data_IF_453089147621
#
_entry.id   IF_453089147621
#
_cell.length_a   1.000
_cell.length_b   1.000
_cell.length_c   1.000
_cell.angle_alpha   90.00
_cell.angle_beta   90.00
_cell.angle_gamma   90.00
#
_symmetry.space_group_name_H-M   'P 1'
#
loop_
_entity.id
_entity.type
_entity.pdbx_description
1 polymer ?
#
# COMPACT_ATOMS: atom_id res chain seq x y z
N UNK A 1 4.52 13.85 33.12
CA UNK A 1 5.32 13.55 32.17
C UNK A 1 6.00 12.32 31.76
N UNK A 2 5.05 11.88 31.05
CA UNK A 2 5.54 10.45 31.31
C UNK A 2 4.96 9.06 30.07
N UNK A 3 5.76 8.26 29.28
CA UNK A 3 5.10 7.35 28.37
C UNK A 3 4.71 7.74 26.83
N UNK A 4 4.85 8.34 26.08
CA UNK A 4 4.41 8.19 25.02
C UNK A 4 5.66 7.54 24.01
N UNK A 5 5.79 5.99 24.28
CA UNK A 5 7.07 5.76 23.59
C UNK A 5 6.17 4.96 22.24
N UNK A 6 6.16 5.38 21.42
CA UNK A 6 5.61 4.94 20.15
C UNK A 6 5.82 3.01 19.62
N UNK A 7 4.90 2.69 19.31
CA UNK A 7 4.45 1.34 19.29
C UNK A 7 5.42 0.29 18.38
N UNK A 8 6.01 1.29 17.92
CA UNK A 8 7.35 0.39 16.57
C UNK A 8 8.27 -0.04 17.35
N UNK A 9 8.88 0.09 18.92
CA UNK A 9 10.34 -0.54 18.86
C UNK A 9 9.75 -1.53 19.50
N UNK A 10 8.82 -2.25 20.00
CA UNK A 10 8.24 -3.37 21.55
C UNK A 10 8.36 -4.66 20.80
N UNK A 11 8.47 -4.79 19.21
CA UNK A 11 8.85 -5.97 18.69
C UNK A 11 9.46 -7.10 18.28
N UNK A 12 10.85 -6.80 18.71
CA UNK A 12 11.68 -7.62 18.18
C UNK A 12 11.82 -9.00 19.05
N UNK A 13 11.21 -9.46 20.40
CA UNK A 13 11.04 -10.42 20.92
C UNK A 13 10.06 -11.38 21.09
N UNK A 14 9.95 -11.94 20.29
CA UNK A 14 8.98 -13.51 20.61
C UNK A 14 9.08 -14.38 19.15
N UNK A 15 9.74 -15.37 19.42
CA UNK A 15 9.69 -17.35 18.86
C UNK A 15 10.00 -16.92 17.18
N UNK A 16 11.05 -17.83 17.18
CA UNK A 16 11.61 -18.24 15.53
C UNK A 16 10.55 -19.20 15.16
N UNK A 17 10.21 -19.49 13.74
CA UNK A 17 10.15 -20.87 12.88
C UNK A 17 9.70 -20.52 11.88
N UNK A 18 9.18 -18.90 11.69
CA UNK A 18 8.31 -18.78 10.09
C UNK A 18 8.49 -17.47 9.71
N UNK A 19 9.73 -17.05 9.49
CA UNK A 19 10.19 -14.78 9.22
C UNK A 19 9.10 -14.95 7.74
N UNK A 20 9.24 -15.74 7.26
CA UNK A 20 9.17 -15.58 5.38
C UNK A 20 7.49 -15.65 5.97
N UNK A 21 7.25 -16.24 6.12
CA UNK A 21 5.34 -16.60 5.76
C UNK A 21 4.70 -15.80 6.92
N UNK A 22 5.37 -15.12 7.92
CA UNK A 22 4.78 -13.89 8.74
C UNK A 22 5.23 -12.66 7.96
N UNK A 23 6.49 -12.26 6.96
CA UNK A 23 6.49 -11.40 6.89
C UNK A 23 5.51 -11.16 5.22
N UNK A 24 4.99 -12.27 5.05
CA UNK A 24 4.58 -12.41 3.58
C UNK A 24 3.02 -12.27 3.62
N UNK A 25 2.64 -12.80 4.78
CA UNK A 25 1.21 -12.30 5.65
C UNK A 25 1.25 -10.83 6.03
N UNK A 26 2.41 -10.01 6.61
CA UNK A 26 2.17 -8.75 7.27
C UNK A 26 2.73 -8.39 6.15
N UNK A 27 3.24 -7.93 4.52
CA UNK A 27 3.29 -7.39 3.60
C UNK A 27 1.78 -7.45 3.44
N UNK A 28 0.97 -8.85 3.25
CA UNK A 28 0.32 -8.47 1.94
C UNK A 28 -1.06 -7.95 2.79
N UNK A 29 -1.37 -7.90 4.40
CA UNK A 29 -2.35 -7.29 4.99
C UNK A 29 -1.87 -5.57 4.96
N UNK A 30 -0.30 -5.30 4.70
CA UNK A 30 0.06 -3.77 5.30
C UNK A 30 -0.38 -2.89 3.70
N UNK A 31 0.12 -4.22 2.80
CA UNK A 31 -0.45 -3.10 1.76
C UNK A 31 -1.67 -2.74 1.13
N UNK A 32 -2.39 -3.48 1.72
CA UNK A 32 -4.05 -3.27 1.53
C UNK A 32 -4.44 -2.25 2.66
N UNK A 33 -3.26 -1.89 3.65
CA UNK A 33 -4.20 -0.92 5.23
C UNK A 33 -3.70 0.24 4.34
N UNK A 34 -2.22 0.36 3.83
CA UNK A 34 -1.89 1.80 3.18
C UNK A 34 -2.34 2.14 2.59
N UNK A 35 -2.55 1.49 1.38
CA UNK A 35 -3.53 1.88 0.01
C UNK A 35 -4.86 2.38 0.70
N UNK A 36 -6.05 1.93 1.50
CA UNK A 36 -7.09 2.56 2.12
C UNK A 36 -6.77 3.99 2.91
N UNK A 37 -5.70 4.34 3.58
CA UNK A 37 -5.01 5.34 4.12
C UNK A 37 -5.13 6.55 3.31
N UNK A 38 -4.20 5.82 2.51
CA UNK A 38 -3.79 7.14 0.83
C UNK A 38 -5.09 7.44 0.24
N UNK A 39 -6.11 6.71 0.10
CA UNK A 39 -6.95 6.84 -0.81
C UNK A 39 -7.62 7.86 -0.01
N UNK A 40 -7.56 7.69 1.73
CA UNK A 40 -8.94 8.67 2.51
C UNK A 40 -7.87 10.28 2.09
N UNK A 41 -6.63 9.99 1.97
CA UNK A 41 -5.94 11.30 1.88
C UNK A 41 -5.95 12.02 0.60
N UNK A 42 -5.81 10.89 -0.19
CA UNK A 42 -6.00 11.77 -1.35
C UNK A 42 -7.48 12.08 -2.43
N UNK A 43 -8.57 11.54 -1.39
CA UNK A 43 -9.80 11.80 -1.42
C UNK A 43 -9.74 13.45 -0.82
N UNK A 44 -9.63 13.73 -0.21
CA UNK A 44 -9.46 14.78 1.07
C UNK A 44 -8.53 15.67 -0.08
N UNK A 45 -7.20 15.89 0.15
CA UNK A 45 -6.45 16.61 -1.27
C UNK A 45 -7.43 17.09 -2.57
N UNK A 46 -8.32 16.19 -3.35
CA UNK A 46 -8.96 16.73 -4.45
C UNK A 46 -10.07 17.50 -4.53
N UNK A 47 -10.96 17.00 -2.99
CA UNK A 47 -11.79 18.06 -2.31
C UNK A 47 -11.73 19.71 -2.05
N UNK A 48 -10.25 19.42 -1.90
CA UNK A 48 -9.70 20.71 -1.33
C UNK A 48 -8.99 21.38 -2.64
N UNK A 49 -8.64 20.86 -3.82
CA UNK A 49 -7.96 21.47 -4.87
C UNK A 49 -9.51 21.53 -5.77
N UNK A 50 -10.26 20.95 -5.97
CA UNK A 50 -11.62 21.28 -6.22
C UNK A 50 -12.78 22.11 -5.67
N UNK A 51 -12.45 22.58 -5.00
CA UNK A 51 -13.19 23.83 -4.16
C UNK A 51 -12.21 25.32 -5.54
N UNK A 52 -11.19 25.09 -5.51
CA UNK A 52 -10.35 26.13 -6.32
C UNK A 52 -10.78 25.86 -7.68
N UNK A 53 -11.12 24.95 -8.30
CA UNK A 53 -11.45 24.70 -9.84
C UNK A 53 -10.23 24.20 -9.90
N UNK A 54 -9.74 23.12 -9.04
CA UNK A 54 -8.60 22.25 -9.55
C UNK A 54 -8.58 20.87 -9.63
N UNK A 55 -8.86 20.20 -10.31
CA UNK A 55 -9.34 18.26 -9.76
C UNK A 55 -8.40 18.13 -10.34
N UNK A 56 -7.96 16.76 -10.18
CA UNK A 56 -7.37 15.74 -10.13
C UNK A 56 -7.63 14.79 -10.72
N UNK A 57 -7.51 14.38 -12.19
CA UNK A 57 -8.31 13.71 -13.18
C UNK A 57 -7.62 12.51 -13.00
N UNK A 58 -6.46 12.02 -12.70
CA UNK A 58 -5.43 10.88 -12.52
C UNK A 58 -6.22 10.04 -11.40
N UNK A 59 -7.27 10.59 -9.83
CA UNK A 59 -7.56 9.79 -9.21
C UNK A 59 -9.13 9.07 -9.47
N UNK A 60 -9.66 9.61 -10.86
CA UNK A 60 -10.79 9.10 -11.33
C UNK A 60 -10.71 7.84 -12.05
N UNK A 61 -9.54 7.73 -12.35
CA UNK A 61 -8.91 6.32 -13.80
C UNK A 61 -7.76 5.35 -12.26
N UNK A 62 -7.75 5.50 -11.21
CA UNK A 62 -6.83 4.99 -10.31
C UNK A 62 -7.05 3.51 -10.04
N UNK A 63 -7.72 2.79 -10.59
CA UNK A 63 -7.69 0.95 -10.61
C UNK A 63 -6.08 0.98 -10.98
N UNK A 64 -5.42 1.23 -11.31
CA UNK A 64 -3.72 0.90 -11.50
C UNK A 64 -3.17 0.79 -10.49
N UNK A 65 -3.70 1.66 -9.35
CA UNK A 65 -2.92 1.73 -7.68
C UNK A 65 -3.70 0.99 -7.14
N UNK A 66 -4.60 -0.21 -7.16
CA UNK A 66 -5.54 -0.79 -6.47
C UNK A 66 -4.96 -2.09 -5.58
N UNK A 67 -4.28 -2.00 -4.30
CA UNK A 67 -3.91 -3.79 -3.80
C UNK A 67 -4.86 -4.60 -3.85
N UNK A 68 -4.76 -5.69 -5.04
CA UNK A 68 -6.01 -6.83 -4.91
C UNK A 68 -6.29 -7.30 -3.83
N UNK A 69 -7.23 -7.56 -3.22
CA UNK A 69 -7.17 -8.15 -1.45
C UNK A 69 -7.10 -9.84 -2.15
N UNK A 70 -5.78 -10.21 -1.60
CA UNK A 70 -5.67 -12.03 -1.08
C UNK A 70 -6.04 -12.34 -0.01
N UNK A 71 -6.10 -13.48 -0.01
CA UNK A 71 -6.86 -14.01 1.54
C UNK A 71 -5.16 -15.05 1.91
N UNK A 72 -4.83 -14.41 2.69
CA UNK A 72 -3.28 -15.11 2.98
C UNK A 72 -3.14 -16.69 3.56
N UNK A 73 -4.60 -16.71 4.10
CA UNK A 73 -4.39 -18.37 4.33
C UNK A 73 -4.57 -19.31 3.61
N UNK A 74 -5.50 -18.80 2.19
CA UNK A 74 -5.36 -19.14 0.90
C UNK A 74 -3.84 -19.52 -0.06
N UNK A 75 -3.42 -18.13 0.27
CA UNK A 75 -1.98 -18.44 -0.04
C UNK A 75 -1.00 -19.36 0.80
N UNK A 76 -1.20 -19.08 2.32
CA UNK A 76 -0.18 -20.57 2.96
C UNK A 76 -0.75 -21.64 2.58
N UNK A 77 -2.50 -21.89 2.35
CA UNK A 77 -2.69 -23.31 2.27
C UNK A 77 -2.21 -23.79 1.04
N UNK A 78 -1.87 -22.89 -0.30
CA UNK A 78 -1.49 -22.94 -1.59
C UNK A 78 -0.02 -23.59 -1.45
N UNK A 79 0.65 -23.14 -0.68
CA UNK A 79 2.21 -22.65 -0.43
C UNK A 79 2.16 -24.81 0.11
N UNK A 80 1.31 -25.15 1.27
CA UNK A 80 1.70 -25.97 1.82
C UNK A 80 1.52 -27.13 0.74
N UNK A 81 0.14 -27.19 0.18
CA UNK A 81 0.28 -28.42 -0.83
C UNK A 81 0.43 -28.61 -1.83
N UNK A 82 1.56 -27.30 -2.41
CA UNK A 82 2.63 -27.70 -3.63
C UNK A 82 3.87 -27.51 -3.40
N UNK A 83 3.90 -28.25 -2.03
CA UNK A 83 5.46 -28.06 -1.34
C UNK A 83 6.78 -26.50 -1.29
N UNK A 84 6.08 -25.88 -0.72
CA UNK A 84 6.29 -24.13 -1.19
C UNK A 84 6.48 -23.87 -2.39
N UNK A 85 6.78 -24.55 -3.73
CA UNK A 85 6.35 -24.26 -4.84
C UNK A 85 5.65 -22.55 -4.91
N UNK A 86 4.34 -22.48 -4.24
CA UNK A 86 3.29 -21.22 -4.63
C UNK A 86 4.44 -20.47 -3.72
N UNK A 87 4.73 -20.02 -3.13
CA UNK A 87 5.96 -19.45 -2.45
C UNK A 87 6.51 -18.13 -3.20
N UNK A 88 7.30 -18.75 -4.77
CA UNK A 88 7.73 -17.96 -5.20
C UNK A 88 6.57 -17.47 -6.18
N UNK A 89 5.67 -18.01 -6.55
CA UNK A 89 4.55 -17.46 -6.97
C UNK A 89 4.32 -15.74 -5.80
N UNK A 90 3.41 -16.35 -4.78
CA UNK A 90 3.73 -15.05 -4.00
C UNK A 90 4.61 -14.29 -3.72
N UNK A 91 6.06 -14.57 -3.42
CA UNK A 91 6.86 -12.75 -3.75
C UNK A 91 6.32 -12.77 -4.91
N UNK A 92 6.29 -13.17 -6.53
CA UNK A 92 6.44 -12.36 -7.19
C UNK A 92 5.37 -11.14 -6.70
N UNK A 93 3.91 -11.42 -6.37
CA UNK A 93 2.84 -10.65 -5.80
C UNK A 93 3.47 -9.69 -5.56
N UNK A 94 3.95 -9.75 -3.93
CA UNK A 94 4.56 -9.20 -3.31
C UNK A 94 5.51 -8.15 -3.53
N UNK A 95 6.06 -8.45 -4.49
CA UNK A 95 7.41 -7.41 -5.27
C UNK A 95 6.55 -6.71 -6.49
N UNK A 96 5.56 -7.39 -7.44
CA UNK A 96 5.23 -6.92 -8.92
C UNK A 96 4.26 -5.44 -8.17
N UNK A 97 2.97 -5.82 -6.97
CA UNK A 97 1.61 -4.88 -6.85
C UNK A 97 2.48 -4.04 -5.92
N UNK A 98 3.01 -3.53 -5.15
CA UNK A 98 3.83 -2.44 -4.84
C UNK A 98 4.63 -1.62 -5.88
N UNK A 99 5.12 -2.11 -6.39
CA UNK A 99 5.67 -1.35 -7.71
C UNK A 99 4.65 -0.65 -9.00
N UNK A 100 3.57 -2.06 -9.36
CA UNK A 100 2.66 -0.91 -9.93
C UNK A 100 1.86 -0.25 -9.52
N UNK A 101 1.80 -0.35 -7.86
CA UNK A 101 1.09 0.97 -7.49
C UNK A 101 1.90 2.41 -7.41
N UNK A 102 3.58 1.93 -7.31
CA UNK A 102 4.74 3.19 -7.51
C UNK A 102 4.24 3.99 -8.58
N UNK A 103 3.99 3.47 -9.64
CA UNK A 103 3.94 3.87 -11.08
C UNK A 103 2.46 4.56 -10.99
N UNK A 104 0.89 4.52 -10.74
CA UNK A 104 0.21 5.13 -10.12
C UNK A 104 0.61 6.37 -9.30
N UNK A 105 1.57 6.44 -8.06
CA UNK A 105 1.87 7.35 -7.17
C UNK A 105 2.52 8.54 -7.66
N UNK A 106 3.82 7.85 -8.68
CA UNK A 106 4.27 9.11 -9.73
C UNK A 106 3.39 9.65 -10.76
N UNK A 107 2.32 9.71 -11.37
CA UNK A 107 1.42 10.49 -12.14
C UNK A 107 0.21 11.37 -11.03
N UNK A 108 -0.08 10.50 -9.99
CA UNK A 108 -0.76 11.15 -9.07
C UNK A 108 -0.10 12.27 -8.36
N UNK A 109 0.98 12.35 -8.13
CA UNK A 109 2.19 13.16 -7.59
C UNK A 109 2.64 14.74 -8.40
N UNK A 110 3.01 13.54 -9.60
CA UNK A 110 3.20 14.88 -10.50
C UNK A 110 2.20 15.44 -10.88
N UNK A 111 0.88 15.38 -10.63
CA UNK A 111 -0.25 15.83 -11.28
C UNK A 111 -0.74 17.26 -10.27
N UNK A 112 -0.37 16.46 -8.68
CA UNK A 112 -0.62 17.55 -7.55
C UNK A 112 0.05 18.84 -7.18
N UNK A 113 1.36 18.00 -7.83
CA UNK A 113 2.52 19.48 -7.80
C UNK A 113 2.28 20.46 -8.88
N UNK A 114 1.52 19.90 -10.08
CA UNK A 114 1.66 20.80 -11.07
C UNK A 114 0.40 21.74 -10.74
N UNK A 115 -0.81 21.05 -10.05
CA UNK A 115 -1.75 22.14 -9.45
C UNK A 115 -1.89 22.68 -8.55
N UNK A 116 -0.27 22.45 -7.78
CA UNK A 116 -0.25 22.96 -6.62
C UNK A 116 0.65 24.79 -7.26
N UNK A 117 1.68 24.27 -8.06
CA UNK A 117 2.63 25.22 -8.73
C UNK A 117 1.33 26.37 -9.09
N UNK A 118 0.52 25.60 -9.90
CA UNK A 118 -0.32 26.91 -10.72
C UNK A 118 -1.26 27.87 -9.53
N UNK A 119 -1.05 27.10 -8.36
CA UNK A 119 -2.13 28.03 -7.77
C UNK A 119 -0.91 29.49 -6.67
N UNK A 120 0.42 29.63 -7.13
CA UNK A 120 1.24 30.40 -6.48
C UNK A 120 1.57 31.47 -7.60
N UNK A 121 0.85 31.45 -9.04
CA UNK A 121 0.91 32.59 -9.65
C UNK A 121 -0.38 32.95 -10.02
#
# INVERSE_FOLDING_TARGET
MADRLHPFVAFSHRRPHSHLLYIYHFLNRDFVRHDRHEREILSRVNEALKSKGLEIVSLAGSELGKFPSRNTVVYAFLSLITLNLFTVYWWYTLSRDPNEHFKAHRLIEEEIASKIASLKA
#
